data_IF_632857672598
#
_entry.id   IF_632857672598
#
_cell.length_a   1.000
_cell.length_b   1.000
_cell.length_c   1.000
_cell.angle_alpha   90.00
_cell.angle_beta   90.00
_cell.angle_gamma   90.00
#
_symmetry.space_group_name_H-M   'P 1'
#
loop_
_entity.id
_entity.type
_entity.pdbx_description
1 polymer ?
#
# COMPACT_ATOMS: atom_id res chain seq x y z
N UNK A 1 -46.43 55.25 22.18
CA UNK A 1 -45.94 56.42 22.02
C UNK A 1 -44.63 56.39 21.10
N UNK A 2 -44.83 56.09 19.98
CA UNK A 2 -44.30 56.69 18.68
C UNK A 2 -43.04 57.64 18.84
N UNK A 3 -42.06 57.28 18.26
CA UNK A 3 -42.06 57.59 16.69
C UNK A 3 -40.90 57.00 16.23
N UNK A 4 -41.00 56.32 15.06
CA UNK A 4 -39.85 56.46 13.98
C UNK A 4 -39.34 57.56 12.96
N UNK A 5 -38.71 57.41 12.03
CA UNK A 5 -37.03 58.15 11.62
C UNK A 5 -37.43 58.75 11.00
N UNK A 6 -35.97 59.77 10.33
CA UNK A 6 -35.41 58.83 8.91
C UNK A 6 -34.55 58.83 8.44
N UNK A 7 -34.21 58.17 7.27
CA UNK A 7 -33.65 58.52 5.79
C UNK A 7 -32.01 59.18 5.86
N UNK A 8 -31.21 58.67 4.87
CA UNK A 8 -31.13 58.70 3.37
C UNK A 8 -29.61 59.47 3.10
N UNK A 9 -28.81 59.04 2.49
CA UNK A 9 -28.52 59.03 1.13
C UNK A 9 -26.50 58.81 0.98
N UNK A 10 -26.82 57.91 0.17
CA UNK A 10 -25.55 57.73 -0.88
C UNK A 10 -25.39 58.88 -2.20
N UNK A 11 -24.06 59.20 -2.10
CA UNK A 11 -24.05 58.61 -3.50
C UNK A 11 -22.39 58.76 -4.04
N UNK A 12 -21.81 58.16 -5.17
CA UNK A 12 -21.04 58.23 -6.06
C UNK A 12 -19.40 58.28 -5.83
N UNK A 13 -18.81 56.68 -6.74
CA UNK A 13 -18.14 56.81 -7.71
C UNK A 13 -16.70 57.34 -8.23
N UNK A 14 -16.40 56.67 -8.57
CA UNK A 14 -15.10 56.93 -9.69
C UNK A 14 -14.41 55.77 -10.00
N UNK A 15 -14.42 55.52 -11.25
CA UNK A 15 -13.57 55.16 -12.05
C UNK A 15 -13.49 55.66 -12.80
N UNK A 16 -12.80 56.03 -14.09
CA UNK A 16 -11.70 54.54 -15.31
C UNK A 16 -10.54 54.91 -15.50
N UNK A 17 -9.82 53.82 -15.99
CA UNK A 17 -9.75 53.47 -17.24
C UNK A 17 -8.50 52.39 -17.35
N UNK A 18 -9.37 51.68 -18.48
CA UNK A 18 -9.08 51.68 -19.73
C UNK A 18 -6.88 51.14 -20.35
N UNK A 19 -7.05 50.09 -20.85
CA UNK A 19 -6.17 49.72 -21.58
C UNK A 19 -6.62 48.36 -21.94
N UNK A 20 -6.86 48.50 -23.25
CA UNK A 20 -7.37 47.08 -24.38
C UNK A 20 -6.66 46.04 -24.67
N UNK A 21 -7.83 45.00 -25.12
CA UNK A 21 -7.78 43.98 -26.03
C UNK A 21 -6.44 44.38 -26.97
N UNK A 22 -5.99 42.81 -26.76
CA UNK A 22 -6.59 42.11 -28.59
C UNK A 22 -5.99 40.44 -28.71
N UNK A 23 -6.81 39.74 -28.99
CA UNK A 23 -6.52 38.33 -28.91
C UNK A 23 -5.84 37.76 -29.71
N UNK A 24 -5.17 36.16 -29.72
CA UNK A 24 -5.09 35.82 -30.60
C UNK A 24 -4.55 34.14 -30.35
N UNK A 25 -5.68 33.34 -30.74
CA UNK A 25 -5.84 32.69 -31.70
C UNK A 25 -5.21 30.77 -31.43
N UNK A 26 -6.12 30.11 -31.80
CA UNK A 26 -6.28 28.60 -31.40
C UNK A 26 -4.90 28.12 -32.42
N UNK A 27 -4.22 27.06 -31.96
CA UNK A 27 -3.61 26.14 -32.80
C UNK A 27 -3.90 24.94 -32.32
N UNK A 28 -4.75 23.99 -32.35
CA UNK A 28 -4.95 22.49 -32.35
C UNK A 28 -3.29 22.18 -32.84
N UNK A 29 -2.69 20.94 -32.14
CA UNK A 29 -1.59 20.46 -32.64
C UNK A 29 -1.15 19.34 -32.23
N UNK A 30 -1.97 18.02 -32.52
CA UNK A 30 -1.40 16.75 -31.98
C UNK A 30 -0.13 16.69 -32.43
N UNK A 31 0.53 15.82 -31.97
CA UNK A 31 1.98 15.33 -32.31
C UNK A 31 2.57 14.39 -31.28
N UNK A 32 2.36 12.62 -31.97
CA UNK A 32 2.96 12.04 -31.22
C UNK A 32 4.41 12.21 -31.43
N UNK A 33 5.24 11.73 -30.93
CA UNK A 33 6.77 10.93 -31.16
C UNK A 33 7.72 10.83 -30.14
N UNK A 34 8.06 9.80 -29.24
CA UNK A 34 9.47 9.77 -28.77
C UNK A 34 10.05 8.67 -29.50
N UNK A 35 10.74 9.19 -30.71
CA UNK A 35 11.98 8.20 -31.43
C UNK A 35 13.12 8.71 -30.76
N UNK A 36 13.90 7.26 -30.66
CA UNK A 36 15.56 7.36 -30.57
C UNK A 36 16.45 8.34 -31.34
N UNK A 37 17.30 8.80 -30.32
CA UNK A 37 18.45 9.22 -31.22
C UNK A 37 19.84 8.97 -30.60
N UNK A 38 20.71 8.08 -31.34
CA UNK A 38 21.97 7.34 -31.18
C UNK A 38 22.89 8.66 -30.97
N UNK A 39 24.41 8.41 -30.42
CA UNK A 39 25.59 8.49 -30.67
C UNK A 39 26.26 9.83 -31.30
N UNK A 40 27.28 9.86 -29.98
CA UNK A 40 28.02 11.15 -30.30
C UNK A 40 29.25 11.10 -29.13
N UNK A 41 30.60 9.71 -29.00
CA UNK A 41 31.47 9.57 -27.72
C UNK A 41 32.29 10.39 -27.85
N UNK A 42 33.06 10.93 -26.41
CA UNK A 42 34.48 10.53 -26.37
C UNK A 42 35.03 10.49 -24.67
N UNK A 43 35.94 9.87 -25.36
CA UNK A 43 36.86 9.10 -24.52
C UNK A 43 37.34 9.76 -23.27
N UNK A 44 36.81 9.23 -22.20
CA UNK A 44 38.01 9.44 -20.86
C UNK A 44 38.05 8.11 -19.74
N UNK A 45 39.02 7.50 -20.08
CA UNK A 45 39.61 6.33 -19.01
C UNK A 45 39.58 7.33 -17.76
N UNK A 46 38.60 6.43 -17.00
CA UNK A 46 38.88 6.85 -15.49
C UNK A 46 38.46 4.90 -14.74
N UNK A 47 39.07 4.23 -14.90
CA UNK A 47 38.99 3.18 -14.15
C UNK A 47 38.39 2.82 -12.47
N UNK A 48 37.11 2.96 -12.62
CA UNK A 48 36.36 2.29 -11.04
C UNK A 48 35.30 1.34 -11.58
N UNK A 49 35.82 0.22 -11.35
CA UNK A 49 35.04 -0.99 -11.51
C UNK A 49 33.70 -1.09 -10.41
N UNK A 50 32.74 -0.53 -10.92
CA UNK A 50 31.00 -1.11 -10.33
C UNK A 50 30.94 -1.75 -11.15
N UNK A 51 30.62 -3.01 -11.33
CA UNK A 51 30.01 -4.32 -11.88
C UNK A 51 28.80 -4.11 -11.55
N UNK A 52 28.19 -3.16 -12.51
CA UNK A 52 27.21 -3.47 -13.13
C UNK A 52 26.47 -4.50 -13.18
N UNK A 53 25.52 -5.57 -12.74
CA UNK A 53 25.22 -6.94 -13.17
C UNK A 53 23.91 -6.41 -13.60
N UNK A 54 24.50 -6.33 -15.28
CA UNK A 54 23.13 -5.89 -16.09
C UNK A 54 22.51 -7.10 -16.82
N UNK A 55 22.27 -8.06 -15.93
CA UNK A 55 21.62 -9.44 -16.44
C UNK A 55 20.48 -9.71 -15.11
N UNK A 56 19.52 -8.33 -15.01
CA UNK A 56 18.27 -8.85 -14.15
C UNK A 56 16.92 -8.75 -14.95
N UNK A 57 16.64 -9.40 -15.54
CA UNK A 57 15.23 -10.02 -16.16
C UNK A 57 14.24 -9.45 -15.13
N UNK A 58 14.22 -9.11 -14.31
CA UNK A 58 13.46 -8.12 -14.00
C UNK A 58 13.37 -6.98 -12.41
N UNK A 59 13.04 -6.09 -12.61
CA UNK A 59 13.36 -4.72 -11.58
C UNK A 59 11.77 -5.08 -10.36
N UNK A 60 12.50 -5.31 -8.84
CA UNK A 60 11.32 -5.00 -8.16
C UNK A 60 11.97 -3.70 -7.23
N UNK A 61 11.46 -2.54 -7.44
CA UNK A 61 11.67 -1.58 -6.34
C UNK A 61 10.02 -0.67 -5.75
N UNK A 62 9.64 -0.04 -4.62
CA UNK A 62 8.85 0.27 -4.12
C UNK A 62 7.96 1.33 -5.32
N UNK A 63 8.58 1.78 -6.66
CA UNK A 63 7.68 2.46 -7.48
C UNK A 63 7.75 1.79 -8.95
N UNK A 64 8.52 1.23 -8.54
CA UNK A 64 8.32 0.15 -9.76
C UNK A 64 8.48 -1.52 -9.98
N UNK A 65 7.65 -2.49 -10.67
CA UNK A 65 7.90 -3.66 -10.91
C UNK A 65 7.68 -3.98 -12.69
N UNK A 66 8.79 -4.69 -12.91
CA UNK A 66 8.88 -4.82 -14.58
C UNK A 66 9.13 -6.41 -13.88
N UNK A 67 9.08 -6.81 -15.59
CA UNK A 67 9.18 -8.21 -15.64
C UNK A 67 8.91 -9.20 -15.16
N UNK A 68 9.08 -10.94 -15.54
CA UNK A 68 8.85 -12.10 -14.22
C UNK A 68 9.47 -12.14 -13.18
N UNK A 69 8.62 -12.04 -12.00
CA UNK A 69 9.62 -11.56 -10.56
C UNK A 69 9.98 -13.20 -10.06
N UNK A 70 11.68 -13.38 -9.82
CA UNK A 70 11.99 -14.75 -9.26
C UNK A 70 12.27 -14.24 -7.66
N UNK A 71 11.28 -14.80 -6.99
CA UNK A 71 10.92 -14.69 -5.49
C UNK A 71 12.02 -15.12 -4.89
N UNK A 72 12.70 -16.43 -5.39
CA UNK A 72 14.03 -16.72 -4.37
C UNK A 72 15.03 -16.13 -5.20
N UNK A 73 15.37 -15.49 -5.81
CA UNK A 73 16.48 -14.87 -5.92
C UNK A 73 16.15 -13.26 -4.79
N UNK A 74 14.77 -12.84 -5.30
CA UNK A 74 14.93 -11.59 -4.35
C UNK A 74 15.09 -12.09 -2.94
N UNK A 75 14.78 -13.38 -2.78
CA UNK A 75 14.94 -13.25 -0.83
C UNK A 75 16.55 -13.35 -0.69
N UNK A 76 17.24 -13.97 -1.37
CA UNK A 76 19.01 -14.14 -1.59
C UNK A 76 19.45 -12.62 -1.81
N UNK A 77 18.88 -11.64 -2.68
CA UNK A 77 19.48 -10.16 -2.85
C UNK A 77 18.46 -9.50 -1.64
N UNK A 78 17.82 -9.51 -0.83
CA UNK A 78 16.87 -8.88 0.05
C UNK A 78 17.36 -9.12 1.28
N UNK A 79 18.38 -10.59 1.71
CA UNK A 79 18.23 -11.66 2.73
C UNK A 79 17.52 -11.83 3.55
N UNK A 80 16.02 -12.06 3.02
CA UNK A 80 14.98 -12.23 4.10
C UNK A 80 15.18 -14.19 3.83
N UNK A 81 14.76 -14.91 5.04
CA UNK A 81 14.55 -15.83 5.04
C UNK A 81 12.82 -16.79 4.83
N UNK A 82 13.13 -18.02 4.29
CA UNK A 82 11.72 -18.37 4.21
C UNK A 82 10.78 -19.05 5.05
N UNK A 83 9.50 -18.68 5.27
CA UNK A 83 8.67 -18.99 6.82
C UNK A 83 9.21 -20.45 6.82
N UNK A 84 9.68 -20.79 7.83
CA UNK A 84 9.58 -22.41 7.96
C UNK A 84 8.37 -22.94 8.63
N UNK A 85 7.90 -24.58 8.44
CA UNK A 85 6.44 -24.62 8.74
C UNK A 85 6.44 -24.93 10.26
N UNK A 86 7.40 -24.52 11.53
CA UNK A 86 7.12 -24.02 12.80
C UNK A 86 6.89 -22.83 13.08
N UNK A 87 6.84 -21.65 11.88
CA UNK A 87 7.03 -20.24 11.82
C UNK A 87 5.00 -20.69 11.52
N UNK A 88 5.03 -21.26 10.32
CA UNK A 88 3.49 -21.13 9.85
C UNK A 88 2.67 -21.52 10.75
N UNK A 89 3.37 -22.98 11.65
CA UNK A 89 2.18 -23.08 12.51
C UNK A 89 1.60 -22.55 13.72
N UNK A 90 2.61 -21.11 14.20
CA UNK A 90 2.75 -20.48 15.31
C UNK A 90 1.81 -19.02 14.24
N UNK A 91 1.87 -18.93 13.09
CA UNK A 91 1.30 -17.64 12.57
C UNK A 91 0.02 -17.75 12.58
N UNK A 92 -1.53 -16.71 12.58
CA UNK A 92 -2.71 -17.00 12.59
C UNK A 92 -2.99 -17.42 11.16
N UNK A 93 -4.32 -18.81 11.09
CA UNK A 93 -4.26 -19.27 10.60
C UNK A 93 -5.34 -18.70 9.20
N UNK A 94 -4.38 -18.42 8.22
CA UNK A 94 -5.03 -17.31 6.90
C UNK A 94 -4.66 -18.18 6.11
N UNK A 95 -5.45 -18.10 4.75
CA UNK A 95 -5.31 -18.37 3.25
C UNK A 95 -4.07 -18.03 2.65
N UNK A 96 -3.54 -17.30 3.46
CA UNK A 96 -2.31 -16.18 2.66
C UNK A 96 -1.12 -16.67 2.73
N UNK A 97 -0.87 -17.67 4.28
CA UNK A 97 -0.06 -18.07 5.44
C UNK A 97 0.04 -19.46 4.72
N UNK A 98 -1.41 -20.29 4.73
CA UNK A 98 -0.87 -21.85 4.27
C UNK A 98 -0.98 -22.14 3.04
N UNK A 99 -1.13 -20.94 2.16
CA UNK A 99 -0.72 -21.22 0.43
C UNK A 99 0.54 -20.19 0.07
N UNK A 100 1.62 -20.46 1.20
CA UNK A 100 2.55 -19.30 0.65
C UNK A 100 2.83 -18.39 -0.16
N UNK A 101 1.30 -17.37 -0.06
CA UNK A 101 1.49 -16.11 -0.57
C UNK A 101 2.25 -15.11 0.64
N UNK A 102 2.15 -15.60 1.92
CA UNK A 102 2.98 -14.95 2.37
C UNK A 102 4.23 -16.16 2.87
N UNK A 103 5.02 -15.68 2.06
CA UNK A 103 6.21 -16.49 1.96
C UNK A 103 7.77 -16.73 2.63
N UNK A 104 8.00 -14.96 2.89
CA UNK A 104 9.24 -15.40 3.41
C UNK A 104 8.81 -14.01 4.87
N UNK A 105 9.93 -14.13 5.88
CA UNK A 105 10.15 -12.59 6.39
C UNK A 105 11.50 -12.54 6.84
N UNK A 106 11.51 -11.82 7.89
CA UNK A 106 12.39 -11.03 9.08
C UNK A 106 11.88 -11.39 10.48
N UNK A 107 12.89 -11.50 11.80
CA UNK A 107 12.60 -11.71 12.75
C UNK A 107 11.03 -11.92 13.61
N UNK A 108 10.73 -13.00 12.23
CA UNK A 108 9.01 -13.09 12.53
C UNK A 108 9.06 -13.99 13.82
N UNK A 109 10.06 -15.01 14.38
CA UNK A 109 10.35 -15.34 16.00
C UNK A 109 10.04 -14.54 17.19
N UNK A 110 10.50 -13.25 16.67
CA UNK A 110 10.65 -12.59 17.64
C UNK A 110 9.41 -11.90 18.19
N UNK A 111 8.14 -11.50 16.67
CA UNK A 111 7.02 -11.64 17.07
C UNK A 111 6.29 -12.68 17.63
N UNK A 112 6.06 -13.65 17.28
CA UNK A 112 5.50 -14.72 17.61
C UNK A 112 5.71 -15.31 18.83
N UNK A 113 7.25 -15.38 19.26
CA UNK A 113 7.48 -15.33 20.75
C UNK A 113 6.60 -14.61 22.21
N UNK A 114 6.85 -13.00 21.28
CA UNK A 114 6.00 -11.90 22.41
C UNK A 114 4.10 -12.28 22.57
N UNK A 115 3.67 -12.65 20.92
CA UNK A 115 2.62 -12.91 20.93
C UNK A 115 2.17 -14.73 21.87
N UNK A 116 3.04 -15.34 22.00
CA UNK A 116 2.90 -16.50 22.67
C UNK A 116 2.76 -16.10 24.30
N UNK A 117 3.53 -15.09 24.66
CA UNK A 117 3.99 -14.96 26.11
C UNK A 117 2.93 -14.24 26.65
N UNK A 118 2.49 -13.11 25.20
CA UNK A 118 1.02 -11.99 25.67
C UNK A 118 2.13 -11.09 25.92
N UNK A 119 2.96 -10.84 25.72
CA UNK A 119 3.47 -9.56 26.00
C UNK A 119 3.36 -8.54 24.60
N UNK A 120 3.95 -7.26 24.79
CA UNK A 120 3.70 -6.00 23.96
C UNK A 120 4.36 -6.62 22.48
N UNK A 121 3.63 -6.35 21.10
CA UNK A 121 3.62 -6.46 20.02
C UNK A 121 2.54 -5.87 19.47
N UNK A 122 3.67 -5.60 17.64
CA UNK A 122 2.67 -4.52 16.73
C UNK A 122 2.92 -4.64 15.32
N UNK A 123 1.74 -4.80 14.71
CA UNK A 123 1.27 -4.87 13.50
C UNK A 123 1.65 -3.61 13.02
N UNK A 124 2.59 -3.32 11.39
CA UNK A 124 2.03 -1.91 10.73
C UNK A 124 1.93 -2.53 9.68
N UNK A 125 0.48 -1.79 8.95
CA UNK A 125 0.35 -1.95 7.71
C UNK A 125 -0.51 -0.56 6.96
N UNK A 126 -0.37 -0.29 5.99
CA UNK A 126 -0.36 1.54 5.71
C UNK A 126 -0.74 1.27 3.71
N UNK A 127 -1.24 2.46 3.55
CA UNK A 127 -1.65 2.87 2.10
C UNK A 127 -1.22 4.69 1.51
N UNK A 128 -1.04 4.32 0.42
CA UNK A 128 -0.74 5.57 -0.10
C UNK A 128 -2.24 6.19 -0.60
N UNK A 129 -2.62 6.59 -0.61
CA UNK A 129 -4.48 6.94 -1.20
C UNK A 129 -4.35 7.64 -2.52
N UNK A 130 -3.98 7.03 -3.94
CA UNK A 130 -3.68 7.48 -5.06
C UNK A 130 -5.13 7.25 -5.71
N UNK A 131 -5.91 6.63 -4.91
CA UNK A 131 -7.32 6.43 -5.81
C UNK A 131 -7.92 5.61 -5.13
N UNK A 132 -9.16 4.83 -5.13
CA UNK A 132 -9.74 4.02 -4.71
C UNK A 132 -9.70 3.00 -3.95
N UNK A 133 -9.46 1.73 -3.62
CA UNK A 133 -8.69 0.98 -2.82
C UNK A 133 -9.25 -0.16 -3.63
N UNK A 134 -8.57 -0.99 -4.23
CA UNK A 134 -8.89 -2.32 -4.72
C UNK A 134 -8.70 -3.57 -4.25
N UNK A 135 -9.04 -5.15 -4.60
CA UNK A 135 -8.80 -6.11 -3.66
C UNK A 135 -7.18 -6.09 -3.38
N UNK A 136 -6.15 -5.93 -4.50
CA UNK A 136 -5.33 -5.97 -3.63
C UNK A 136 -4.58 -5.20 -2.57
N UNK A 137 -5.24 -4.47 -2.54
CA UNK A 137 -4.90 -2.92 -1.17
C UNK A 137 -5.37 -3.63 -0.08
N UNK A 138 -6.85 -4.18 -0.03
CA UNK A 138 -7.55 -4.77 1.21
C UNK A 138 -7.31 -6.02 2.14
N UNK A 139 -6.06 -6.70 0.75
CA UNK A 139 -6.09 -8.28 1.45
C UNK A 139 -5.14 -7.91 3.16
N UNK A 140 -4.16 -6.95 2.82
CA UNK A 140 -3.06 -6.78 3.69
C UNK A 140 -3.68 -6.49 5.03
N UNK A 141 -4.69 -5.79 5.11
CA UNK A 141 -5.66 -4.82 6.14
C UNK A 141 -6.27 -6.14 6.89
N UNK A 142 -7.26 -7.04 5.63
CA UNK A 142 -7.88 -8.38 6.33
C UNK A 142 -6.79 -9.38 7.27
N UNK A 143 -5.66 -9.27 6.54
CA UNK A 143 -4.35 -10.28 7.51
C UNK A 143 -4.17 -9.14 8.47
N UNK A 144 -3.69 -8.40 8.57
CA UNK A 144 -3.55 -7.46 10.04
C UNK A 144 -5.00 -7.59 11.00
N UNK A 145 -6.28 -7.69 10.36
CA UNK A 145 -7.10 -7.52 11.75
C UNK A 145 -6.60 -9.25 12.30
N UNK A 146 -6.67 -10.32 11.41
CA UNK A 146 -6.55 -11.55 11.65
C UNK A 146 -5.21 -11.83 13.08
N UNK A 147 -4.10 -11.02 12.12
CA UNK A 147 -3.66 -11.27 13.54
C UNK A 147 -3.71 -10.39 14.62
N UNK A 148 -4.38 -9.23 14.66
CA UNK A 148 -4.71 -8.16 15.85
C UNK A 148 -5.74 -9.35 16.57
N UNK A 149 -6.73 -10.01 16.11
CA UNK A 149 -7.58 -11.13 16.96
C UNK A 149 -7.05 -12.22 17.49
N UNK A 150 -6.23 -12.50 16.71
CA UNK A 150 -5.87 -14.04 17.27
C UNK A 150 -4.47 -13.91 17.91
N UNK A 151 -3.46 -12.52 17.82
CA UNK A 151 -2.56 -12.65 18.72
C UNK A 151 -2.73 -11.30 20.17
N UNK A 152 -3.92 -10.98 19.82
CA UNK A 152 -3.92 -9.49 20.62
C UNK A 152 -2.85 -8.16 20.20
N UNK A 153 -1.74 -8.07 19.02
CA UNK A 153 -1.39 -7.31 18.24
C UNK A 153 -2.10 -5.90 18.38
N UNK A 154 -1.41 -4.72 18.03
CA UNK A 154 -1.59 -2.98 18.06
C UNK A 154 -1.39 -3.12 16.47
N UNK A 155 -2.20 -2.53 16.50
CA UNK A 155 -2.22 -2.45 14.80
C UNK A 155 -2.28 -0.93 14.30
N UNK A 156 -1.24 -0.48 13.86
CA UNK A 156 -0.52 1.04 13.60
C UNK A 156 -0.97 0.90 11.65
N UNK A 157 -1.69 1.95 11.26
CA UNK A 157 -2.15 2.13 9.76
C UNK A 157 -1.60 3.70 9.55
N UNK A 158 -0.33 3.73 9.05
CA UNK A 158 -0.29 5.10 8.08
C UNK A 158 -1.23 5.00 7.02
N UNK A 159 -1.68 6.44 6.32
CA UNK A 159 -1.82 6.82 5.34
C UNK A 159 -0.96 7.92 4.82
N UNK A 160 -0.03 7.59 3.30
CA UNK A 160 1.07 8.44 3.16
C UNK A 160 0.49 9.10 2.11
N UNK A 161 -0.68 10.04 2.61
CA UNK A 161 -1.43 11.01 1.40
C UNK A 161 -0.25 12.03 1.43
N UNK A 162 1.12 12.78 1.95
CA UNK A 162 2.40 13.50 1.42
C UNK A 162 3.00 13.12 0.27
N UNK A 163 3.30 11.43 0.11
CA UNK A 163 3.90 10.82 -0.44
C UNK A 163 3.16 10.96 -2.07
N UNK A 164 1.96 10.79 -1.91
CA UNK A 164 1.71 10.77 -2.91
C UNK A 164 1.21 11.79 -3.84
N UNK A 165 1.18 13.21 -3.07
CA UNK A 165 1.53 14.32 -3.76
C UNK A 165 2.68 14.82 -4.25
N UNK A 166 3.61 14.09 -3.95
CA UNK A 166 5.16 14.07 -4.24
C UNK A 166 5.16 13.36 -5.53
N UNK A 167 4.79 12.10 -5.50
CA UNK A 167 5.00 11.05 -6.43
C UNK A 167 3.93 11.02 -7.55
N UNK A 168 2.64 12.14 -7.64
CA UNK A 168 1.57 11.62 -8.56
C UNK A 168 0.94 13.08 -8.83
N UNK A 169 0.74 13.25 -10.45
CA UNK A 169 0.62 14.55 -11.03
C UNK A 169 -1.09 14.99 -10.29
N UNK A 170 -1.02 14.90 -8.83
CA UNK A 170 -2.45 14.99 -8.27
C UNK A 170 -2.38 16.01 -7.42
N UNK A 171 -3.75 17.14 -7.13
CA UNK A 171 -3.79 18.06 -6.32
C UNK A 171 -4.11 17.60 -4.48
N UNK A 172 -3.65 18.01 -3.84
CA UNK A 172 -3.93 17.55 -2.00
C UNK A 172 -5.71 17.67 -2.19
N UNK A 173 -6.32 18.20 -2.84
CA UNK A 173 -7.70 18.04 -2.74
C UNK A 173 -8.30 16.61 -3.06
N UNK A 174 -7.55 16.09 -3.99
CA UNK A 174 -7.65 15.01 -5.01
C UNK A 174 -7.55 13.68 -3.56
N UNK A 175 -5.93 14.04 -3.55
CA UNK A 175 -5.72 13.31 -2.68
C UNK A 175 -6.51 12.61 -1.69
N UNK A 176 -6.96 14.01 -0.76
CA UNK A 176 -7.86 14.10 0.51
C UNK A 176 -9.05 13.51 0.25
N UNK A 177 -9.34 13.80 -0.87
CA UNK A 177 -11.00 12.89 -1.23
C UNK A 177 -10.73 11.40 -1.32
N UNK A 178 -9.06 10.76 -2.25
CA UNK A 178 -8.86 9.77 -1.70
C UNK A 178 -8.51 9.54 -0.55
N UNK A 179 -8.61 10.07 0.29
CA UNK A 179 -7.80 9.72 1.27
C UNK A 179 -9.32 9.34 2.48
N UNK A 180 -10.22 10.07 2.22
CA UNK A 180 -11.60 9.93 3.22
C UNK A 180 -12.30 8.53 2.55
N UNK A 181 -12.25 8.66 1.24
CA UNK A 181 -12.56 7.45 0.52
C UNK A 181 -11.68 6.02 1.02
N UNK A 182 -10.55 5.89 1.19
CA UNK A 182 -10.01 4.88 1.76
C UNK A 182 -9.97 4.54 3.45
N UNK A 183 -9.94 5.53 3.72
CA UNK A 183 -10.55 5.70 5.28
C UNK A 183 -11.33 4.67 5.74
N UNK A 184 -12.83 5.03 4.93
CA UNK A 184 -13.99 4.37 5.08
C UNK A 184 -13.65 2.93 4.64
N UNK A 185 -12.65 2.26 3.85
CA UNK A 185 -12.71 1.11 3.19
C UNK A 185 -11.96 0.55 4.83
N UNK A 186 -10.43 1.48 4.96
CA UNK A 186 -10.10 0.34 6.16
C UNK A 186 -10.67 0.48 7.40
N UNK A 187 -11.68 1.42 7.68
CA UNK A 187 -12.66 1.15 8.90
C UNK A 187 -13.70 0.25 8.77
N UNK A 188 -14.33 -0.19 7.28
CA UNK A 188 -15.14 -1.23 7.31
C UNK A 188 -14.40 -2.54 7.47
N UNK A 189 -12.78 -2.78 7.69
CA UNK A 189 -11.93 -4.04 7.66
C UNK A 189 -12.51 -4.29 9.25
N UNK A 190 -12.96 -3.47 9.96
CA UNK A 190 -13.25 -4.30 11.38
C UNK A 190 -12.10 -4.09 12.24
N UNK A 191 -11.32 -3.13 12.39
CA UNK A 191 -9.52 -3.21 13.69
C UNK A 191 -10.58 -2.89 14.89
N UNK A 192 -10.34 -3.27 16.06
CA UNK A 192 -10.43 -3.04 17.10
C UNK A 192 -10.07 -2.03 17.31
N UNK A 193 -10.60 -0.47 17.54
CA UNK A 193 -10.54 0.81 18.06
C UNK A 193 -9.07 0.91 19.32
N UNK A 194 -9.54 -0.04 20.01
CA UNK A 194 -8.51 0.09 21.59
C UNK A 194 -6.96 -0.07 21.04
N UNK A 195 -7.44 -1.41 19.88
CA UNK A 195 -5.87 -1.91 19.53
C UNK A 195 -5.27 -1.47 18.48
N UNK A 196 -5.85 -0.29 17.83
CA UNK A 196 -5.79 0.40 16.82
C UNK A 196 -5.49 2.14 16.69
N UNK A 197 -4.33 2.24 15.86
CA UNK A 197 -4.00 3.46 15.53
C UNK A 197 -3.82 3.87 13.79
N UNK A 198 -4.82 5.00 13.63
CA UNK A 198 -4.80 5.45 12.41
C UNK A 198 -4.04 6.59 12.03
N UNK A 199 -2.53 6.97 11.33
CA UNK A 199 -2.00 8.09 11.17
C UNK A 199 -2.19 8.39 9.73
N UNK A 200 -2.74 9.69 9.01
CA UNK A 200 -2.27 10.45 8.04
C UNK A 200 -1.08 11.34 8.36
N UNK A 201 -0.52 11.29 7.16
CA UNK A 201 0.66 11.78 7.76
C UNK A 201 0.59 13.66 7.38
N UNK A 202 0.02 14.14 6.31
CA UNK A 202 -0.36 15.44 6.46
C UNK A 202 -1.40 15.82 7.83
N UNK A 203 -2.17 15.27 8.50
CA UNK A 203 -3.03 16.00 9.61
C UNK A 203 -2.45 15.29 10.91
N UNK A 204 -1.20 14.47 10.83
CA UNK A 204 -0.40 13.97 12.00
C UNK A 204 0.77 14.65 11.88
N UNK A 205 1.40 15.45 10.67
CA UNK A 205 2.67 16.27 10.80
C UNK A 205 3.27 17.24 12.12
N UNK A 206 3.16 17.11 12.61
CA UNK A 206 2.90 17.39 14.25
C UNK A 206 4.03 16.47 15.31
N UNK A 207 3.54 15.45 14.79
CA UNK A 207 4.22 14.03 15.76
C UNK A 207 5.06 13.66 13.99
N UNK A 208 5.04 13.12 13.10
CA UNK A 208 5.50 12.45 11.98
C UNK A 208 6.63 13.34 11.32
N UNK A 209 6.70 14.59 10.84
CA UNK A 209 7.46 15.13 10.88
C UNK A 209 8.95 15.52 11.22
N UNK A 210 8.50 16.26 12.69
CA UNK A 210 9.95 16.04 13.89
C UNK A 210 10.49 14.87 13.85
N UNK A 211 10.11 13.44 13.79
CA UNK A 211 10.55 12.32 13.77
C UNK A 211 11.39 12.08 12.81
N UNK A 212 10.39 12.48 11.47
CA UNK A 212 11.47 11.73 10.30
C UNK A 212 12.45 13.14 10.03
N UNK A 213 12.81 14.16 10.55
CA UNK A 213 13.58 14.84 10.74
C UNK A 213 14.43 14.52 11.42
N UNK A 214 14.58 13.96 12.19
CA UNK A 214 15.47 13.05 13.34
C UNK A 214 16.51 12.20 12.52
N UNK A 215 15.27 10.96 11.82
CA UNK A 215 16.22 10.05 10.93
C UNK A 215 16.38 10.29 10.13
N UNK A 216 16.32 11.24 9.02
CA UNK A 216 16.88 11.84 8.03
C UNK A 216 18.08 12.46 8.13
N UNK A 217 18.37 12.42 9.40
CA UNK A 217 20.09 12.50 9.44
C UNK A 217 20.92 11.49 9.60
N UNK A 218 20.44 10.13 9.75
CA UNK A 218 21.05 8.57 8.84
C UNK A 218 20.46 8.42 7.67
N UNK A 219 19.89 9.06 6.46
CA UNK A 219 20.01 8.65 5.33
C UNK A 219 20.69 9.57 4.47
N UNK A 220 21.66 9.28 3.46
CA UNK A 220 22.21 9.78 2.48
C UNK A 220 21.82 9.96 1.22
N UNK A 221 22.08 11.05 0.34
CA UNK A 221 21.28 10.80 -1.35
C UNK A 221 21.56 9.45 -2.15
N UNK A 222 23.22 9.00 -1.48
CA UNK A 222 23.46 7.85 -2.03
C UNK A 222 22.72 6.88 -1.92
N UNK A 223 22.42 6.90 -0.61
CA UNK A 223 21.88 5.23 0.29
C UNK A 223 20.36 5.26 -0.10
N UNK A 224 19.46 6.77 -0.35
CA UNK A 224 18.18 7.02 -0.89
C UNK A 224 18.21 6.25 -2.31
N UNK A 225 19.33 6.98 -3.49
CA UNK A 225 19.49 6.01 -4.67
C UNK A 225 19.68 5.14 -4.78
N UNK A 226 20.62 4.15 -4.27
CA UNK A 226 21.19 2.65 -4.35
C UNK A 226 19.75 2.12 -3.96
N UNK A 227 18.46 2.40 -3.02
CA UNK A 227 17.73 1.56 -2.36
C UNK A 227 16.28 1.88 -3.00
N UNK A 228 16.33 3.19 -3.76
CA UNK A 228 14.86 3.58 -4.44
C UNK A 228 15.02 3.69 -6.08
N UNK A 229 16.19 4.29 -6.51
CA UNK A 229 17.08 4.68 -7.81
C UNK A 229 17.19 6.06 -7.62
N UNK A 230 16.76 6.38 -8.48
CA UNK A 230 17.01 8.30 -8.98
C UNK A 230 15.35 9.18 -8.39
N UNK A 231 15.50 10.13 -7.42
CA UNK A 231 14.39 10.56 -6.95
C UNK A 231 14.48 12.03 -7.72
N UNK A 232 13.21 12.13 -8.31
CA UNK A 232 12.88 13.71 -9.31
C UNK A 232 12.96 14.64 -8.16
N UNK A 233 12.80 14.69 -6.62
CA UNK A 233 12.03 15.63 -5.88
C UNK A 233 12.82 15.31 -4.75
N UNK A 234 12.76 16.66 -4.35
CA UNK A 234 14.11 16.82 -2.65
C UNK A 234 12.49 15.74 -1.35
N UNK A 235 11.45 16.19 -1.98
CA UNK A 235 10.62 15.87 -1.14
C UNK A 235 10.58 13.68 -1.11
N UNK A 236 10.58 13.62 -2.56
CA UNK A 236 10.74 12.05 -2.01
C UNK A 236 12.36 11.58 -1.92
N UNK A 237 13.22 12.14 -1.94
CA UNK A 237 14.54 12.19 -1.16
C UNK A 237 14.58 11.99 0.00
N UNK A 238 13.11 13.00 0.72
CA UNK A 238 13.34 12.81 2.30
C UNK A 238 11.84 11.63 2.35
N UNK A 239 11.17 11.40 1.96
CA UNK A 239 9.93 10.28 1.74
C UNK A 239 10.54 9.10 3.08
N UNK A 240 11.81 8.21 2.75
CA UNK A 240 12.13 7.44 2.87
C UNK A 240 12.22 7.34 4.68
N UNK A 241 12.39 8.70 5.29
CA UNK A 241 12.16 9.26 6.94
C UNK A 241 11.10 9.02 7.33
N UNK A 242 10.12 9.71 6.86
CA UNK A 242 8.79 9.38 7.42
C UNK A 242 8.25 7.90 7.27
N UNK A 243 8.44 7.50 6.20
CA UNK A 243 8.41 6.09 5.70
C UNK A 243 8.81 5.30 7.06
N UNK A 244 9.87 5.27 7.42
CA UNK A 244 10.79 4.48 8.64
C UNK A 244 10.23 5.29 9.70
N UNK A 245 9.45 6.70 10.22
CA UNK A 245 8.94 6.75 11.47
C UNK A 245 7.64 6.12 11.42
N UNK A 246 7.16 5.77 10.33
CA UNK A 246 5.47 4.73 10.21
C UNK A 246 5.80 3.54 10.92
N UNK A 247 7.03 2.88 10.45
CA UNK A 247 7.92 1.66 11.03
C UNK A 247 7.74 1.46 12.25
N UNK A 248 8.36 2.65 12.91
CA UNK A 248 9.13 2.65 14.34
C UNK A 248 8.07 3.37 15.21
N UNK A 249 6.65 4.17 14.71
CA UNK A 249 5.97 4.61 15.22
C UNK A 249 5.25 3.47 16.87
N UNK A 250 4.96 2.54 16.34
CA UNK A 250 4.81 1.37 17.56
C UNK A 250 5.68 1.77 18.39
N UNK A 251 7.06 1.24 18.37
CA UNK A 251 7.59 1.29 20.05
C UNK A 251 8.20 2.68 20.04
N UNK A 252 7.94 4.08 19.67
CA UNK A 252 8.04 5.25 20.22
C UNK A 252 6.84 5.81 21.06
N UNK A 253 5.86 4.98 20.91
CA UNK A 253 4.69 5.42 21.19
C UNK A 253 4.41 4.59 22.63
N UNK A 254 4.52 2.72 22.72
CA UNK A 254 4.27 1.95 23.55
C UNK A 254 5.86 1.46 24.24
N UNK A 255 7.14 1.90 23.56
CA UNK A 255 8.15 1.71 24.45
C UNK A 255 8.52 -0.27 23.27
N UNK A 256 9.81 -0.50 23.37
CA UNK A 256 10.51 -1.56 22.51
C UNK A 256 9.58 -2.93 22.61
N UNK A 257 9.16 -3.15 21.29
CA UNK A 257 8.22 -4.21 21.07
C UNK A 257 8.36 -4.90 19.84
N UNK A 258 8.71 -5.96 19.53
CA UNK A 258 8.79 -6.36 17.82
C UNK A 258 7.52 -6.27 17.20
N UNK A 259 7.62 -5.71 16.03
CA UNK A 259 7.25 -5.45 15.45
C UNK A 259 6.81 -5.63 14.10
N UNK A 260 5.99 -6.53 13.29
CA UNK A 260 6.03 -6.98 11.82
C UNK A 260 4.79 -6.24 11.44
N UNK A 261 5.37 -5.97 10.10
CA UNK A 261 5.09 -5.62 8.95
C UNK A 261 4.53 -6.75 7.65
N UNK A 262 3.46 -6.37 7.48
CA UNK A 262 3.29 -7.93 6.40
C UNK A 262 2.60 -6.95 5.08
N UNK A 263 3.55 -7.19 4.11
CA UNK A 263 3.88 -6.28 2.94
C UNK A 263 4.17 -7.22 1.54
N UNK A 264 3.75 -6.67 0.07
CA UNK A 264 3.97 -7.16 -0.75
C UNK A 264 5.69 -7.21 -0.63
N UNK A 265 6.65 -7.89 -1.58
CA UNK A 265 7.73 -7.77 -1.17
C UNK A 265 8.83 -6.86 -2.25
N UNK A 266 7.58 -6.19 -2.87
CA UNK A 266 8.44 -4.64 -3.28
C UNK A 266 8.45 -3.34 -2.25
N UNK A 267 7.75 -3.75 -1.23
CA UNK A 267 7.68 -2.94 -0.36
C UNK A 267 8.92 -3.18 0.61
N UNK A 268 9.53 -4.28 0.89
CA UNK A 268 10.78 -4.54 1.33
C UNK A 268 12.10 -3.34 1.49
N UNK A 269 12.33 -2.70 0.70
CA UNK A 269 13.34 -1.47 0.61
C UNK A 269 12.82 -0.54 1.88
N UNK A 270 11.50 -0.70 1.74
CA UNK A 270 11.08 0.69 3.19
C UNK A 270 11.81 0.06 4.69
N UNK A 271 11.58 -1.83 5.07
CA UNK A 271 11.65 -1.97 5.86
C UNK A 271 13.15 -2.13 6.32
N UNK A 272 14.33 -2.27 5.34
CA UNK A 272 15.54 -2.52 5.31
C UNK A 272 15.95 -1.27 5.35
N UNK A 273 15.78 -0.12 4.98
CA UNK A 273 16.49 1.27 5.21
C UNK A 273 15.60 1.79 6.61
N UNK A 274 14.40 1.40 7.11
CA UNK A 274 14.42 1.88 8.76
C UNK A 274 15.34 0.96 9.94
N UNK A 275 15.46 -0.29 9.58
CA UNK A 275 16.25 -1.51 9.97
C UNK A 275 17.79 -0.42 10.03
N UNK A 276 18.45 -0.24 8.95
CA UNK A 276 19.26 0.50 9.05
C UNK A 276 19.36 1.20 10.03
N UNK A 277 18.29 2.47 9.72
CA UNK A 277 18.52 3.65 10.61
C UNK A 277 17.84 2.96 12.51
N UNK A 278 17.63 2.10 12.51
CA UNK A 278 17.22 1.32 13.80
C UNK A 278 18.27 1.05 14.37
N UNK A 279 19.07 0.67 13.38
CA UNK A 279 20.39 -0.04 14.33
C UNK A 279 21.48 1.22 14.54
N UNK A 280 21.42 2.30 13.77
CA UNK A 280 22.64 3.47 13.61
C UNK A 280 22.43 4.27 14.61
N UNK A 281 20.79 4.30 15.29
CA UNK A 281 19.92 5.27 16.01
C UNK A 281 20.14 4.87 17.57
N UNK A 282 21.09 5.50 18.37
CA UNK A 282 20.50 5.41 19.94
C UNK A 282 18.88 6.00 20.33
N UNK A 283 17.84 5.35 19.70
CA UNK A 283 16.55 5.56 20.08
C UNK A 283 16.23 4.46 20.98
N UNK A 284 15.46 4.52 21.51
CA UNK A 284 14.82 3.06 22.30
C UNK A 284 13.88 2.14 21.27
N UNK A 285 14.36 1.80 20.56
CA UNK A 285 13.87 0.84 19.33
C UNK A 285 14.79 -0.02 18.89
N UNK A 286 13.87 -1.41 18.57
CA UNK A 286 14.38 -2.42 17.84
C UNK A 286 14.18 -2.17 16.54
N UNK A 287 14.81 -3.48 15.55
CA UNK A 287 14.45 -3.66 14.23
C UNK A 287 13.00 -4.09 14.01
N UNK A 288 12.73 -3.55 12.82
CA UNK A 288 10.97 -3.99 12.89
C UNK A 288 11.62 -5.35 12.21
N UNK A 289 10.52 -6.42 12.12
CA UNK A 289 10.20 -7.25 11.62
C UNK A 289 9.84 -7.16 10.15
N UNK A 290 9.61 -8.25 9.22
CA UNK A 290 8.47 -8.08 8.34
C UNK A 290 8.19 -9.21 7.51
N UNK A 291 6.73 -9.59 7.19
CA UNK A 291 6.08 -11.05 6.45
C UNK A 291 6.49 -10.73 5.16
N UNK A 292 6.93 -11.12 4.21
CA UNK A 292 6.85 -11.03 2.42
C UNK A 292 6.14 -11.69 2.23
N UNK A 293 4.90 -11.32 1.43
CA UNK A 293 3.82 -11.51 0.28
C UNK A 293 4.35 -11.39 -1.12
N UNK A 294 3.68 -12.41 -2.05
CA UNK A 294 3.55 -11.84 -3.50
C UNK A 294 2.66 -11.49 -3.62
N UNK A 295 2.55 -10.70 -5.22
CA UNK A 295 1.46 -10.17 -5.69
C UNK A 295 -0.07 -10.38 -5.62
N UNK A 296 -0.68 -9.87 -5.47
CA UNK A 296 -1.80 -10.22 -6.29
C UNK A 296 -1.77 -9.74 -7.87
N UNK A 297 -1.76 -10.94 -8.79
CA UNK A 297 -2.06 -10.60 -10.21
C UNK A 297 -2.91 -9.69 -10.75
N UNK A 298 -2.24 -8.99 -11.47
CA UNK A 298 -2.80 -7.97 -11.87
C UNK A 298 -4.03 -8.79 -13.22
N UNK A 299 -5.54 -8.32 -13.38
CA UNK A 299 -6.53 -9.39 -14.54
C UNK A 299 -5.71 -9.76 -15.82
N UNK A 300 -4.90 -8.58 -16.64
CA UNK A 300 -4.39 -9.28 -17.75
C UNK A 300 -3.29 -10.46 -17.43
N UNK A 301 -2.84 -10.88 -16.48
CA UNK A 301 -2.12 -11.79 -16.39
C UNK A 301 -1.18 -11.85 -15.59
N UNK A 302 -0.07 -12.55 -15.40
CA UNK A 302 1.31 -12.31 -14.40
C UNK A 302 1.74 -10.97 -14.39
N UNK A 303 1.98 -10.10 -13.31
CA UNK A 303 2.05 -8.63 -12.98
C UNK A 303 1.34 -8.37 -12.15
N UNK A 304 1.76 -7.14 -11.32
CA UNK A 304 1.45 -6.47 -10.13
C UNK A 304 0.03 -5.86 -10.27
N UNK A 305 -0.77 -6.33 -9.87
CA UNK A 305 -2.17 -5.60 -9.51
C UNK A 305 -1.80 -4.03 -9.45
N UNK A 306 -2.18 -3.09 -10.24
CA UNK A 306 -1.71 -1.62 -10.26
C UNK A 306 -3.02 -0.51 -10.37
N UNK A 307 -3.27 0.44 -9.23
CA UNK A 307 -4.25 1.57 -9.68
C UNK A 307 -3.69 2.52 -10.83
N UNK A 308 -2.72 2.79 -11.60
CA UNK A 308 -2.06 3.33 -12.22
C UNK A 308 -2.51 3.15 -13.86
N UNK A 309 -3.83 3.91 -13.90
CA UNK A 309 -4.71 4.32 -15.30
C UNK A 309 -4.85 3.44 -16.64
N UNK A 310 -4.00 2.08 -16.86
CA UNK A 310 -4.39 1.39 -17.50
C UNK A 310 -4.95 -0.19 -17.81
N UNK A 311 -4.51 -0.86 -16.56
CA UNK A 311 -5.09 -1.91 -16.28
C UNK A 311 -6.25 -2.14 -15.41
N UNK A 312 -7.45 -2.84 -15.86
CA UNK A 312 -8.71 -2.91 -15.04
C UNK A 312 -8.26 -3.32 -13.79
N UNK A 313 -8.58 -2.96 -12.66
CA UNK A 313 -8.47 -3.61 -11.16
C UNK A 313 -10.10 -3.60 -10.78
N UNK A 314 -10.56 -4.82 -9.64
CA UNK A 314 -11.95 -4.68 -9.33
C UNK A 314 -11.34 -3.60 -7.78
N UNK A 315 -12.64 -2.56 -7.80
CA UNK A 315 -12.64 -1.75 -6.77
C UNK A 315 -13.41 -2.47 -5.50
N UNK A 316 -13.01 -1.87 -4.30
CA UNK A 316 -14.14 -2.32 -3.19
C UNK A 316 -15.61 -2.00 -3.65
N UNK A 317 -15.59 -0.90 -4.45
CA UNK A 317 -16.94 -0.30 -4.22
C UNK A 317 -17.61 -0.56 -5.35
N UNK A 318 -17.16 -1.50 -6.34
CA UNK A 318 -17.71 -2.41 -7.67
C UNK A 318 -19.32 -3.37 -7.30
N UNK A 319 -19.93 -3.21 -7.94
CA UNK A 319 -21.48 -3.85 -7.79
C UNK A 319 -20.91 -5.34 -8.75
N UNK A 320 -22.21 -6.28 -8.30
CA UNK A 320 -21.54 -7.61 -8.76
C UNK A 320 -21.55 -7.87 -10.65
N UNK A 321 -22.50 -6.60 -10.90
CA UNK A 321 -22.36 -6.79 -12.28
C UNK A 321 -21.07 -6.06 -13.19
N UNK A 322 -20.35 -4.94 -12.43
CA UNK A 322 -19.07 -4.49 -12.47
C UNK A 322 -18.03 -5.73 -12.14
N UNK A 323 -18.15 -6.70 -11.64
CA UNK A 323 -17.28 -7.14 -11.36
C UNK A 323 -17.31 -8.58 -12.22
N UNK A 324 -18.28 -9.01 -12.48
CA UNK A 324 -18.59 -10.43 -13.56
C UNK A 324 -18.27 -9.59 -15.04
N UNK A 325 -18.91 -8.46 -15.76
CA UNK A 325 -17.62 -7.85 -16.49
C UNK A 325 -16.20 -7.32 -16.55
N UNK A 326 -15.68 -7.26 -15.42
CA UNK A 326 -14.26 -7.04 -15.59
C UNK A 326 -13.11 -8.46 -16.09
N UNK A 327 -13.74 -9.11 -14.95
CA UNK A 327 -13.09 -10.62 -14.59
C UNK A 327 -13.31 -11.26 -16.04
N UNK A 328 -14.73 -11.13 -16.88
CA UNK A 328 -14.81 -11.61 -18.20
C UNK A 328 -14.17 -11.30 -19.37
N UNK A 329 -14.12 -9.84 -19.22
CA UNK A 329 -13.55 -9.26 -20.11
C UNK A 329 -11.78 -9.28 -20.00
N UNK A 330 -11.35 -9.68 -18.66
CA UNK A 330 -9.95 -8.54 -18.82
C UNK A 330 -8.98 -9.90 -18.28
N UNK A 331 -9.62 -10.83 -16.91
CA UNK A 331 -9.52 -12.04 -16.32
C UNK A 331 -8.31 -12.85 -17.40
N UNK A 332 -7.20 -13.08 -17.70
CA UNK A 332 -6.34 -13.98 -18.23
C UNK A 332 -6.86 -15.34 -17.77
N UNK A 333 -6.81 -16.14 -18.85
CA UNK A 333 -7.08 -17.74 -18.97
C UNK A 333 -5.57 -18.37 -18.91
N UNK A 334 -5.98 -19.10 -18.40
CA UNK A 334 -5.12 -20.91 -17.73
C UNK A 334 -5.56 -21.85 -19.23
N UNK A 335 -6.79 -21.95 -19.92
CA UNK A 335 -7.35 -22.41 -20.32
C UNK A 335 -6.85 -22.71 -22.22
N UNK A 336 -7.17 -23.52 -22.71
CA UNK A 336 -6.89 -24.16 -24.06
C UNK A 336 -7.71 -23.03 -25.19
N UNK A 337 -7.51 -23.41 -26.50
CA UNK A 337 -8.28 -21.79 -27.41
C UNK A 337 -9.13 -22.49 -28.18
N UNK A 338 -9.68 -23.79 -27.48
CA UNK A 338 -10.63 -24.20 -27.71
C UNK A 338 -11.65 -24.93 -26.61
N UNK A 339 -13.06 -25.25 -26.88
CA UNK A 339 -13.34 -26.17 -26.14
C UNK A 339 -12.90 -27.95 -26.06
N UNK A 340 -12.82 -28.15 -26.90
CA UNK A 340 -12.55 -29.39 -27.40
C UNK A 340 -10.79 -29.76 -26.73
N UNK A 341 -10.09 -29.09 -27.22
CA UNK A 341 -8.94 -29.35 -26.56
C UNK A 341 -8.20 -29.14 -24.80
N UNK A 342 -9.40 -27.94 -24.66
CA UNK A 342 -9.86 -27.77 -23.04
C UNK A 342 -9.91 -29.56 -22.21
N UNK A 343 -11.55 -29.44 -22.55
CA UNK A 343 -11.51 -31.21 -22.30
C UNK A 343 -10.56 -32.08 -22.10
N UNK A 344 -10.28 -32.22 -23.36
CA UNK A 344 -8.50 -33.48 -23.73
C UNK A 344 -7.87 -33.24 -22.68
N UNK A 345 -6.79 -31.45 -22.90
CA UNK A 345 -5.80 -31.78 -22.48
C UNK A 345 -5.73 -31.09 -20.85
N UNK A 346 -6.91 -29.96 -20.30
CA UNK A 346 -6.96 -29.41 -19.31
C UNK A 346 -6.89 -28.31 -19.51
N UNK A 347 -6.84 -27.61 -18.29
CA UNK A 347 -6.12 -25.46 -18.46
C UNK A 347 -5.35 -26.13 -17.36
N UNK A 348 -4.33 -24.79 -16.90
CA UNK A 348 -3.57 -24.25 -16.66
C UNK A 348 -3.72 -23.21 -15.33
N UNK A 349 -3.77 -23.65 -13.93
CA UNK A 349 -4.24 -22.65 -13.02
C UNK A 349 -3.26 -21.77 -12.06
N UNK A 350 -1.77 -22.19 -12.73
CA UNK A 350 -1.09 -21.71 -11.84
C UNK A 350 -1.03 -20.66 -12.87
N UNK A 351 -1.20 -19.96 -14.24
CA UNK A 351 -1.67 -18.99 -14.87
C UNK A 351 -2.76 -18.37 -14.92
N UNK A 352 -3.93 -18.92 -14.51
CA UNK A 352 -5.48 -18.84 -14.50
C UNK A 352 -5.49 -17.53 -13.47
N UNK A 353 -5.54 -15.94 -14.11
CA UNK A 353 -5.74 -15.45 -13.16
C UNK A 353 -7.38 -15.68 -12.46
N UNK A 354 -8.21 -16.56 -12.92
CA UNK A 354 -9.79 -16.48 -11.82
C UNK A 354 -9.32 -17.35 -10.67
N UNK A 355 -8.35 -18.03 -11.05
CA UNK A 355 -7.76 -19.21 -10.06
C UNK A 355 -7.02 -18.88 -9.10
N UNK A 356 -5.89 -17.74 -9.32
CA UNK A 356 -5.34 -16.84 -8.27
C UNK A 356 -5.78 -16.32 -7.75
N UNK A 357 -7.17 -15.67 -7.47
CA UNK A 357 -7.57 -15.02 -7.04
C UNK A 357 -8.15 -15.49 -5.89
N UNK A 358 -8.77 -16.99 -6.26
CA UNK A 358 -9.71 -18.02 -5.24
C UNK A 358 -8.11 -18.28 -3.98
N UNK A 359 -7.26 -18.64 -4.88
CA UNK A 359 -6.22 -19.00 -4.04
C UNK A 359 -5.31 -18.30 -2.92
N UNK A 360 -5.98 -16.70 -3.63
CA UNK A 360 -5.45 -15.83 -2.50
C UNK A 360 -6.11 -15.75 -1.69
N UNK A 361 -7.07 -16.02 -1.36
CA UNK A 361 -7.85 -16.00 0.36
C UNK A 361 -9.74 -15.76 -0.27
N UNK A 362 -10.28 -15.60 -1.43
CA UNK A 362 -11.52 -15.24 -1.82
C UNK A 362 -12.24 -16.96 -1.80
N UNK A 363 -11.79 -18.07 -2.19
CA UNK A 363 -11.70 -19.71 -1.46
C UNK A 363 -11.20 -19.82 -0.10
N UNK A 364 -11.52 -19.81 1.25
CA UNK A 364 -10.89 -19.95 2.29
C UNK A 364 -11.09 -21.38 2.09
N UNK A 365 -11.11 -22.58 1.73
CA UNK A 365 -11.43 -23.73 2.05
C UNK A 365 -10.43 -24.81 1.22
N UNK A 366 -9.38 -25.09 1.64
CA UNK A 366 -8.48 -25.37 1.22
C UNK A 366 -8.57 -27.01 0.44
N UNK A 367 -9.50 -27.56 0.66
CA UNK A 367 -9.89 -28.76 0.41
C UNK A 367 -10.55 -28.50 -1.23
N UNK A 368 -11.42 -27.23 -1.33
CA UNK A 368 -12.78 -27.30 -2.08
C UNK A 368 -11.29 -26.21 -3.21
N UNK A 369 -10.41 -25.62 -2.59
CA UNK A 369 -9.26 -25.12 -4.26
C UNK A 369 -8.66 -26.29 -4.71
N UNK A 370 -8.83 -27.28 -3.84
CA UNK A 370 -7.73 -28.73 -4.55
C UNK A 370 -8.61 -29.43 -5.51
N UNK A 371 -9.71 -29.31 -5.02
CA UNK A 371 -10.86 -29.84 -6.15
C UNK A 371 -10.88 -28.96 -7.15
N UNK A 372 -11.24 -27.54 -7.35
CA UNK A 372 -11.22 -26.52 -8.13
C UNK A 372 -9.80 -26.56 -9.40
N UNK A 373 -8.54 -27.19 -8.51
CA UNK A 373 -7.12 -27.25 -9.51
C UNK A 373 -7.48 -28.02 -9.90
N UNK A 374 -7.97 -29.41 -9.45
CA UNK A 374 -7.55 -30.56 -10.15
C UNK A 374 -9.25 -31.19 -11.25
N UNK A 375 -10.02 -30.48 -11.04
CA UNK A 375 -10.97 -30.15 -12.34
C UNK A 375 -10.37 -29.34 -13.31
N UNK A 376 -9.52 -28.44 -13.15
CA UNK A 376 -9.71 -27.84 -14.15
C UNK A 376 -8.25 -28.15 -14.73
N UNK A 377 -7.18 -28.57 -14.38
CA UNK A 377 -5.93 -29.49 -14.78
C UNK A 377 -6.44 -30.72 -15.52
N UNK A 378 -7.71 -31.49 -15.29
CA UNK A 378 -8.29 -32.38 -16.11
C UNK A 378 -9.34 -31.68 -17.29
N UNK A 379 -9.67 -30.47 -17.14
CA UNK A 379 -10.66 -30.25 -18.09
C UNK A 379 -12.29 -30.66 -17.81
N UNK A 380 -12.75 -31.13 -16.90
CA UNK A 380 -13.92 -30.96 -16.32
C UNK A 380 -14.53 -29.62 -16.05
N UNK A 381 -13.48 -29.25 -15.35
CA UNK A 381 -14.25 -27.28 -15.29
C UNK A 381 -13.85 -26.46 -16.64
N UNK A 382 -14.57 -25.53 -16.95
CA UNK A 382 -13.72 -24.96 -17.80
C UNK A 382 -13.82 -23.90 -17.22
N UNK A 383 -12.78 -22.76 -18.21
CA UNK A 383 -12.46 -21.27 -17.64
C UNK A 383 -13.61 -20.44 -17.45
N UNK A 384 -14.66 -20.63 -18.49
CA UNK A 384 -15.74 -19.76 -18.22
C UNK A 384 -16.68 -20.11 -16.53
N UNK A 385 -16.22 -21.48 -16.59
CA UNK A 385 -16.86 -21.84 -14.95
C UNK A 385 -16.29 -21.37 -14.12
N UNK A 386 -14.76 -21.09 -14.14
CA UNK A 386 -14.23 -20.89 -12.87
C UNK A 386 -14.07 -19.15 -12.81
N UNK A 387 -14.22 -18.63 -14.25
CA UNK A 387 -14.33 -17.22 -13.73
C UNK A 387 -15.68 -16.79 -13.02
N UNK A 388 -16.74 -18.19 -13.42
CA UNK A 388 -18.24 -18.03 -12.36
C UNK A 388 -17.78 -17.97 -11.30
N UNK A 389 -16.99 -18.77 -11.01
CA UNK A 389 -16.40 -19.36 -9.08
C UNK A 389 -15.73 -18.05 -8.66
N UNK A 390 -15.21 -17.75 -9.25
CA UNK A 390 -14.41 -16.23 -8.94
C UNK A 390 -14.96 -15.40 -8.60
N UNK A 391 -15.88 -14.75 -9.22
CA UNK A 391 -16.75 -13.71 -9.56
C UNK A 391 -17.89 -13.85 -8.21
N UNK A 392 -18.57 -15.44 -7.94
CA UNK A 392 -19.52 -15.24 -7.05
C UNK A 392 -18.46 -15.14 -5.33
N UNK A 393 -17.29 -15.56 -5.37
CA UNK A 393 -16.87 -15.85 -4.09
C UNK A 393 -16.10 -14.01 -4.16
N UNK A 394 -15.40 -13.58 -5.07
CA UNK A 394 -14.77 -12.09 -4.81
C UNK A 394 -16.35 -11.09 -4.69
N UNK A 395 -17.87 -11.49 -5.36
CA UNK A 395 -18.87 -10.37 -4.80
C UNK A 395 -19.45 -10.66 -3.47
N UNK A 396 -19.24 -12.04 -3.01
CA UNK A 396 -19.76 -11.81 -1.83
C UNK A 396 -18.85 -11.72 -0.79
N UNK A 397 -17.18 -11.23 -0.66
CA UNK A 397 -16.30 -10.59 -0.16
C UNK A 397 -16.88 -9.20 0.29
N UNK A 398 -17.05 -8.79 -1.19
CA UNK A 398 -17.03 -7.14 -1.36
C UNK A 398 -18.83 -6.93 -0.86
N UNK A 399 -19.64 -7.26 -1.20
CA UNK A 399 -20.93 -7.32 -0.26
C UNK A 399 -20.54 -7.13 0.83
N UNK A 400 -20.06 -8.18 1.55
CA UNK A 400 -19.77 -8.19 3.01
C UNK A 400 -19.14 -7.05 3.59
N UNK A 401 -18.18 -6.58 2.80
CA UNK A 401 -16.93 -5.30 2.93
C UNK A 401 -18.34 -3.56 2.98
N UNK A 402 -18.33 -3.65 1.72
CA UNK A 402 -19.58 -2.77 1.30
C UNK A 402 -20.66 -2.38 2.46
N UNK A 403 -21.71 -3.73 3.22
CA UNK A 403 -22.23 -3.66 3.86
C UNK A 403 -21.57 -2.91 5.24
N UNK A 404 -20.74 -3.21 5.47
CA UNK A 404 -19.83 -2.46 6.59
C UNK A 404 -19.42 -1.16 6.89
N UNK A 405 -18.70 -1.01 5.52
CA UNK A 405 -18.87 0.63 5.09
C UNK A 405 -20.11 1.91 4.90
N UNK A 406 -21.12 0.75 4.16
CA UNK A 406 -22.47 1.64 4.53
C UNK A 406 -22.85 1.83 6.09
N UNK A 407 -22.20 0.97 6.58
CA UNK A 407 -22.73 1.06 8.05
C UNK A 407 -22.20 2.35 8.76
N UNK A 408 -21.16 3.31 8.45
CA UNK A 408 -20.25 3.91 8.96
C UNK A 408 -21.10 5.17 8.67
N UNK A 409 -21.27 5.71 10.02
CA UNK A 409 -21.62 7.09 9.99
C UNK A 409 -20.87 8.66 9.75
N UNK A 410 -20.86 9.37 10.13
CA UNK A 410 -20.14 10.33 10.07
C UNK A 410 -18.13 10.02 10.38
N UNK A 411 -17.79 9.94 9.22
CA UNK A 411 -16.17 9.46 9.15
C UNK A 411 -15.66 10.05 9.86
N UNK A 412 -15.42 11.64 10.54
CA UNK A 412 -14.39 11.90 11.40
C UNK A 412 -14.91 11.37 13.00
N UNK A 413 -15.99 11.42 13.15
CA UNK A 413 -16.71 10.49 14.03
C UNK A 413 -16.22 9.31 14.33
N UNK A 414 -16.36 8.18 13.36
CA UNK A 414 -15.93 7.11 12.95
C UNK A 414 -14.82 6.67 13.38
N UNK A 415 -13.79 7.75 12.83
CA UNK A 415 -11.98 8.03 12.74
C UNK A 415 -11.77 7.87 14.50
N UNK A 416 -12.61 8.87 14.97
CA UNK A 416 -11.85 9.18 16.53
C UNK A 416 -11.36 8.68 17.34
N UNK A 417 -11.91 7.62 17.76
CA UNK A 417 -11.25 6.28 18.83
C UNK A 417 -10.05 5.79 17.56
N UNK A 418 -9.60 6.02 16.59
CA UNK A 418 -8.67 5.03 16.03
C UNK A 418 -7.25 6.35 16.12
N UNK A 419 -7.54 7.78 16.46
CA UNK A 419 -6.04 8.54 16.54
C UNK A 419 -5.25 8.36 17.50
N UNK A 420 -4.06 9.05 17.05
CA UNK A 420 -3.28 9.00 18.65
C UNK A 420 -3.66 10.07 19.22
N UNK A 421 -3.87 9.82 20.60
CA UNK A 421 -3.99 10.41 21.36
C UNK A 421 -2.85 11.35 22.40
N UNK A 422 -3.25 12.60 22.63
CA UNK A 422 -2.35 13.38 22.88
C UNK A 422 -1.22 13.03 23.66
N UNK A 423 -1.24 12.35 24.49
CA UNK A 423 -0.19 11.76 25.57
C UNK A 423 0.28 10.83 25.08
N UNK A 424 -0.13 9.86 23.76
CA UNK A 424 0.73 9.13 23.03
C UNK A 424 1.61 9.69 21.80
N UNK A 425 0.92 11.03 21.24
CA UNK A 425 1.80 11.95 20.73
C UNK A 425 3.27 12.91 21.36
N UNK A 426 2.99 12.84 22.89
CA UNK A 426 3.99 13.30 23.16
C UNK A 426 5.11 11.98 23.86
N UNK A 427 4.87 11.17 23.79
CA UNK A 427 5.43 9.97 24.10
C UNK A 427 6.32 9.98 23.24
N UNK A 428 5.41 9.52 21.91
CA UNK A 428 6.32 9.22 20.56
C UNK A 428 7.70 10.21 20.37
N UNK A 429 7.22 11.52 20.66
CA UNK A 429 8.13 12.85 20.36
C UNK A 429 9.07 12.63 21.76
N UNK A 430 8.56 12.31 22.69
CA UNK A 430 10.23 12.44 23.91
C UNK A 430 11.06 11.48 23.55
N UNK A 431 10.32 9.93 23.18
CA UNK A 431 11.23 8.84 22.79
C UNK A 431 12.09 8.93 21.44
N UNK A 432 11.60 9.79 20.68
CA UNK A 432 12.26 10.21 19.65
C UNK A 432 13.27 11.36 20.00
N UNK A 433 13.41 12.10 21.41
CA UNK A 433 14.12 12.95 21.55
C UNK A 433 14.14 14.10 21.08
N UNK A 434 12.67 14.26 20.57
CA UNK A 434 12.16 15.82 19.79
C UNK A 434 11.59 16.35 20.95
N UNK A 435 12.33 17.29 21.29
CA UNK A 435 11.66 18.46 22.16
C UNK A 435 10.02 19.12 22.29
N UNK A 436 9.07 18.80 22.92
CA UNK A 436 8.02 19.89 22.27
C UNK A 436 8.32 21.18 22.81
N UNK A 437 8.85 22.26 21.80
CA UNK A 437 8.58 23.53 21.79
C UNK A 437 7.31 24.18 22.33
N UNK A 438 6.39 24.73 23.45
CA UNK A 438 5.81 25.27 23.72
C UNK A 438 5.67 26.68 23.53
N UNK A 439 4.63 27.61 22.99
CA UNK A 439 4.98 29.16 22.73
C UNK A 439 3.40 29.36 23.80
N UNK A 440 3.36 30.21 24.69
CA UNK A 440 2.35 30.72 25.15
C UNK A 440 1.17 31.33 23.85
N UNK A 441 0.01 30.88 23.97
CA UNK A 441 -0.86 31.30 23.19
C UNK A 441 -0.98 33.02 23.31
N UNK A 442 -0.76 33.44 22.02
CA UNK A 442 -1.25 35.67 21.65
C UNK A 442 -2.55 35.72 22.37
#
# INVERSE_FOLDING_TARGET
MTQTPPTDESPADHRPSDIADTPASVATGTDDRYDTATDGGTDIDGDTNTETDTNTDFLVTPYAVRGEVDYERLLERFGADRLTDAQRARLPDHPTIRRDTFYAGRDVDAFLEAADCGESHAIVTGRGPSGPMHLGHVLPFYLARRFQRETGATVYVPLSDDEKFLAKEQSFAAIGDHTRDNLRDILAVGFDPERTRIVIDTADADVIYPIATRLAKHLTPATVEAVYGDQDTVGLQFYPAVQATHLLLPQLVAGRQPTLVPIAVDQDPHVRVCRDIAAKEALPVDKPGALLGRFLPGLEGPGKMSASGETPTIALTDDPETVAETIHAHAYSGGRSSLEAHREHGGDPTVDVAFQYLRYGFEPDDDRLAEIAADYRSGALLSGDLKELAIERITDVLAAHQRRRDALGDLETELEPYRLTADERATALEAAGVPRLSFPAR
#
